data_IF_507160899599
#
_entry.id   IF_507160899599
#
_cell.length_a   1.000
_cell.length_b   1.000
_cell.length_c   1.000
_cell.angle_alpha   90.00
_cell.angle_beta   90.00
_cell.angle_gamma   90.00
#
_symmetry.space_group_name_H-M   'P 1'
#
loop_
_entity.id
_entity.type
_entity.pdbx_description
1 polymer ?
#
# COMPACT_ATOMS: atom_id res chain seq x y z
N UNK A 1 14.00 -12.09 -39.90
CA UNK A 1 13.00 -11.57 -38.96
C UNK A 1 12.78 -10.02 -38.69
N UNK A 2 12.02 -9.24 -39.40
CA UNK A 2 11.80 -8.02 -40.16
C UNK A 2 11.60 -7.06 -39.36
N UNK A 3 11.47 -7.28 -37.56
CA UNK A 3 11.99 -6.09 -36.39
C UNK A 3 12.52 -6.81 -35.85
N UNK A 4 13.63 -7.49 -35.44
CA UNK A 4 14.43 -8.00 -34.33
C UNK A 4 14.61 -7.17 -33.18
N UNK A 5 14.04 -5.81 -33.36
CA UNK A 5 13.98 -5.41 -31.54
C UNK A 5 12.96 -5.09 -30.57
N UNK A 6 12.05 -4.82 -31.64
CA UNK A 6 10.97 -5.56 -31.08
C UNK A 6 10.84 -7.04 -29.86
N UNK A 7 11.34 -7.67 -30.06
CA UNK A 7 11.44 -8.76 -30.20
C UNK A 7 12.77 -9.26 -28.47
N UNK A 8 13.79 -7.99 -28.95
CA UNK A 8 14.03 -7.95 -27.62
C UNK A 8 14.15 -6.94 -26.67
N UNK A 9 13.34 -5.86 -26.67
CA UNK A 9 12.37 -4.96 -25.94
C UNK A 9 11.63 -6.11 -25.42
N UNK A 10 10.61 -6.72 -25.60
CA UNK A 10 9.82 -7.71 -25.20
C UNK A 10 10.42 -8.60 -24.62
N UNK A 11 11.31 -9.59 -24.42
CA UNK A 11 11.78 -10.13 -24.65
C UNK A 11 12.58 -9.35 -22.53
N UNK A 12 13.01 -8.50 -22.88
CA UNK A 12 14.01 -7.53 -21.92
C UNK A 12 12.81 -7.45 -20.62
N UNK A 13 11.90 -6.97 -20.96
CA UNK A 13 11.15 -6.52 -19.93
C UNK A 13 10.22 -7.29 -19.41
N UNK A 14 9.96 -8.58 -20.06
CA UNK A 14 8.98 -9.56 -19.53
C UNK A 14 10.30 -10.36 -17.89
N UNK A 15 11.32 -10.27 -18.66
CA UNK A 15 12.49 -10.76 -17.60
C UNK A 15 12.70 -9.74 -16.55
N UNK A 16 12.51 -8.57 -16.69
CA UNK A 16 12.92 -7.41 -16.01
C UNK A 16 12.05 -7.69 -14.63
N UNK A 17 10.40 -7.98 -15.72
CA UNK A 17 9.13 -7.98 -14.57
C UNK A 17 9.26 -9.25 -13.90
N UNK A 18 9.62 -10.14 -14.51
CA UNK A 18 9.61 -11.26 -13.49
C UNK A 18 10.29 -11.56 -12.48
N UNK A 19 11.63 -11.03 -12.80
CA UNK A 19 13.04 -10.96 -11.63
C UNK A 19 12.71 -10.04 -10.23
N UNK A 20 12.11 -8.78 -11.45
CA UNK A 20 11.25 -8.13 -10.20
C UNK A 20 9.79 -8.46 -8.86
N UNK A 21 8.91 -9.66 -9.46
CA UNK A 21 7.73 -10.45 -9.22
C UNK A 21 9.14 -11.32 -8.28
N UNK A 22 9.54 -12.07 -8.67
CA UNK A 22 10.37 -13.35 -7.81
C UNK A 22 11.19 -12.22 -6.34
N UNK A 23 11.71 -10.96 -7.22
CA UNK A 23 12.52 -10.53 -5.61
C UNK A 23 11.41 -9.78 -5.13
N UNK A 24 9.91 -10.07 -5.11
CA UNK A 24 9.37 -9.45 -4.29
C UNK A 24 9.49 -7.48 -4.37
N UNK A 25 9.87 -6.74 -5.21
CA UNK A 25 9.86 -5.88 -5.26
C UNK A 25 8.35 -4.87 -5.96
N UNK A 26 7.83 -4.62 -5.44
CA UNK A 26 6.96 -3.80 -5.37
C UNK A 26 6.50 -2.35 -5.57
N UNK A 27 6.69 -1.42 -6.37
CA UNK A 27 6.34 0.01 -6.51
C UNK A 27 5.34 0.09 -5.66
N UNK A 28 4.39 -0.54 -4.74
CA UNK A 28 3.48 -0.72 -3.53
C UNK A 28 3.57 -1.14 -2.55
N UNK A 29 3.51 -0.66 -1.65
CA UNK A 29 3.42 -1.43 -0.19
C UNK A 29 2.66 -2.38 0.14
N UNK A 30 3.05 -3.83 -0.06
CA UNK A 30 2.06 -4.74 0.33
C UNK A 30 1.23 -4.93 1.07
N UNK A 31 2.05 -4.34 2.59
CA UNK A 31 1.10 -4.39 3.87
C UNK A 31 0.91 -3.13 4.80
N UNK A 32 0.28 -1.88 3.68
CA UNK A 32 0.19 -0.91 3.81
C UNK A 32 -1.22 -0.83 3.80
N UNK A 33 -1.78 -0.71 5.21
CA UNK A 33 -2.98 -0.34 5.67
C UNK A 33 -3.30 1.21 5.46
N UNK A 34 -4.11 1.18 4.62
CA UNK A 34 -4.67 2.87 4.33
C UNK A 34 -5.81 3.23 5.35
N UNK A 35 -5.96 4.45 5.53
CA UNK A 35 -7.07 4.92 6.37
C UNK A 35 -7.51 4.85 7.79
N UNK A 36 -5.88 4.40 8.11
CA UNK A 36 -5.69 4.03 9.63
C UNK A 36 -4.94 6.00 10.16
N UNK A 37 -5.80 6.33 11.13
CA UNK A 37 -5.08 7.47 11.24
C UNK A 37 -3.72 7.16 11.98
N UNK A 38 -2.93 8.02 11.18
CA UNK A 38 -1.25 7.92 12.07
C UNK A 38 -0.98 8.70 12.48
N UNK A 39 -1.53 9.77 12.93
CA UNK A 39 -1.04 10.38 14.12
C UNK A 39 -2.62 10.56 14.88
N UNK A 40 -2.46 10.97 15.94
CA UNK A 40 -3.21 11.81 17.19
C UNK A 40 -3.92 12.89 16.61
N UNK A 41 -3.73 13.49 15.54
CA UNK A 41 -4.13 14.95 15.03
C UNK A 41 -4.91 14.54 14.10
N UNK A 42 -4.73 13.18 13.21
CA UNK A 42 -5.31 12.59 12.27
C UNK A 42 -6.24 12.27 13.09
N UNK A 43 -7.23 12.10 14.19
CA UNK A 43 -8.18 11.02 15.28
C UNK A 43 -8.59 12.15 16.38
N UNK A 44 -8.58 13.29 16.61
CA UNK A 44 -8.91 13.89 17.57
C UNK A 44 -9.86 13.33 18.83
N UNK A 45 -10.72 12.27 18.26
CA UNK A 45 -11.39 11.26 19.62
C UNK A 45 -10.67 10.80 20.12
N UNK A 46 -9.29 10.54 19.97
CA UNK A 46 -8.32 9.75 20.62
C UNK A 46 -7.77 10.35 21.82
N UNK A 47 -7.71 11.76 22.15
CA UNK A 47 -7.49 12.38 22.94
C UNK A 47 -8.25 12.51 24.30
N UNK A 48 -9.00 11.81 24.48
CA UNK A 48 -10.16 11.50 25.16
C UNK A 48 -10.06 10.91 26.03
N UNK A 49 -9.58 11.51 27.11
CA UNK A 49 -9.17 10.42 28.70
C UNK A 49 -10.47 9.46 29.34
N UNK A 50 -10.23 8.32 29.07
CA UNK A 50 -11.28 7.44 29.66
C UNK A 50 -11.47 7.33 30.83
N UNK A 51 -11.47 8.24 31.57
CA UNK A 51 -11.75 8.75 32.92
C UNK A 51 -12.66 8.59 33.40
N UNK A 52 -14.06 8.47 31.78
CA UNK A 52 -15.32 8.85 32.83
C UNK A 52 -16.45 8.03 31.79
N UNK A 53 -16.54 6.74 32.19
CA UNK A 53 -17.83 5.81 32.16
C UNK A 53 -18.50 5.75 30.70
N UNK A 54 -17.59 5.73 29.47
CA UNK A 54 -18.33 5.35 28.46
C UNK A 54 -17.76 4.57 27.28
N UNK A 55 -17.53 3.38 26.88
CA UNK A 55 -16.79 2.59 26.41
C UNK A 55 -17.59 2.12 24.81
N UNK A 56 -18.38 2.69 24.07
CA UNK A 56 -18.46 2.45 22.72
C UNK A 56 -19.12 3.75 21.67
N UNK A 57 -17.60 3.34 20.75
CA UNK A 57 -17.68 4.31 19.53
C UNK A 57 -18.91 3.73 18.89
N UNK A 58 -19.70 4.88 18.49
CA UNK A 58 -20.64 4.45 17.69
C UNK A 58 -20.23 5.28 16.10
N UNK A 59 -20.55 4.94 14.80
CA UNK A 59 -20.75 5.56 13.90
C UNK A 59 -19.37 6.61 13.08
N UNK A 60 -19.22 5.66 12.03
CA UNK A 60 -18.32 6.24 11.26
C UNK A 60 -19.32 6.70 9.70
N UNK A 61 -18.95 7.69 9.51
CA UNK A 61 -19.83 8.81 8.13
C UNK A 61 -18.27 8.20 7.18
#
# INVERSE_FOLDING_TARGET
>A
MRHPLYLIYGTVILTFVGFAEFRGWSLTRVNEVRNIPKSVRDNPGSYRSHYAGYYRYFGGK
#
